data_IF_202228539684
#
_entry.id   IF_202228539684
#
_cell.length_a   1.000
_cell.length_b   1.000
_cell.length_c   1.000
_cell.angle_alpha   90.00
_cell.angle_beta   90.00
_cell.angle_gamma   90.00
#
_symmetry.space_group_name_H-M   'P 1'
#
loop_
_entity.id
_entity.type
_entity.pdbx_description
1 polymer ?
#
# COMPACT_ATOMS: atom_id res chain seq x y z
N UNK A 1 23.53 9.82 -8.83
CA UNK A 1 23.14 11.21 -8.81
C UNK A 1 23.39 11.27 -10.52
N UNK A 2 21.89 11.65 -11.14
CA UNK A 2 21.97 12.30 -12.22
C UNK A 2 20.22 13.22 -12.07
N UNK A 3 20.53 14.60 -12.67
CA UNK A 3 19.70 15.06 -13.28
C UNK A 3 18.86 14.68 -14.47
N UNK A 4 17.50 14.69 -13.89
CA UNK A 4 16.32 14.95 -14.98
C UNK A 4 15.49 15.99 -14.38
N UNK A 5 14.85 17.12 -14.75
CA UNK A 5 13.92 18.04 -14.64
C UNK A 5 13.72 18.70 -13.07
N UNK A 6 14.72 20.00 -12.91
CA UNK A 6 14.61 20.97 -12.39
C UNK A 6 14.09 21.52 -11.09
N UNK A 7 13.25 20.05 -10.36
CA UNK A 7 12.98 20.16 -8.95
C UNK A 7 13.68 19.47 -7.78
N UNK A 8 14.80 19.71 -7.31
CA UNK A 8 15.91 19.10 -6.39
C UNK A 8 14.69 19.52 -5.61
N UNK A 9 14.42 18.19 -5.00
CA UNK A 9 14.08 18.04 -3.26
C UNK A 9 15.01 17.41 -2.64
N UNK A 10 16.49 18.71 -2.93
CA UNK A 10 17.69 17.99 -2.16
C UNK A 10 17.68 18.98 -0.94
N UNK A 11 16.50 18.48 -0.26
CA UNK A 11 16.35 18.41 1.26
C UNK A 11 15.83 17.07 1.76
N UNK A 12 16.69 16.49 2.79
CA UNK A 12 15.69 15.40 3.48
C UNK A 12 14.33 16.10 3.80
N UNK A 13 13.22 15.72 3.12
CA UNK A 13 11.99 16.29 3.76
C UNK A 13 12.01 16.47 4.64
N UNK A 14 11.74 17.83 5.13
CA UNK A 14 11.57 18.78 6.56
C UNK A 14 10.72 17.44 7.14
N UNK A 15 10.88 17.38 8.78
CA UNK A 15 9.98 16.77 9.45
C UNK A 15 8.43 17.01 9.30
N UNK A 16 7.91 18.16 9.21
CA UNK A 16 6.39 18.40 8.72
C UNK A 16 6.12 17.96 7.06
N UNK A 17 6.68 17.78 6.54
CA UNK A 17 6.69 17.37 5.23
C UNK A 17 6.81 15.70 5.02
N UNK A 18 7.45 14.95 6.14
CA UNK A 18 7.01 13.28 5.94
C UNK A 18 6.04 13.28 6.61
N UNK A 19 5.90 14.15 7.57
CA UNK A 19 4.59 14.14 8.89
C UNK A 19 3.17 13.91 7.76
N UNK A 20 3.32 15.40 6.90
CA UNK A 20 1.98 15.34 6.08
C UNK A 20 2.35 14.29 5.01
N UNK A 21 3.05 13.71 4.59
CA UNK A 21 2.90 12.46 3.36
C UNK A 21 2.37 11.40 4.21
N UNK A 22 2.65 10.85 5.41
CA UNK A 22 2.44 9.60 5.71
C UNK A 22 1.42 9.82 6.78
N UNK A 23 0.59 11.03 7.09
CA UNK A 23 -0.72 11.19 7.46
C UNK A 23 -1.66 11.23 6.42
N UNK A 24 -1.15 11.84 5.07
CA UNK A 24 -2.05 11.87 4.11
C UNK A 24 -2.69 10.56 3.44
N UNK A 25 -1.26 9.59 3.66
CA UNK A 25 -1.50 8.12 2.96
C UNK A 25 -2.02 7.63 4.45
N UNK A 26 -2.23 7.64 5.52
CA UNK A 26 -2.79 6.79 6.46
C UNK A 26 -4.50 7.13 6.12
N UNK A 27 -4.78 8.85 5.89
CA UNK A 27 -6.13 9.20 5.96
C UNK A 27 -6.13 8.14 4.55
N UNK A 28 -5.60 8.52 3.05
CA UNK A 28 -6.25 7.81 2.16
C UNK A 28 -6.64 6.19 1.97
N UNK A 29 -5.67 5.88 2.87
CA UNK A 29 -5.77 4.30 3.04
C UNK A 29 -7.46 3.95 4.10
N UNK A 30 -7.63 5.06 5.05
CA UNK A 30 -8.66 4.67 5.77
C UNK A 30 -10.12 4.64 5.13
N UNK A 31 -9.97 5.88 4.04
CA UNK A 31 -10.77 6.26 3.57
C UNK A 31 -11.19 5.00 2.08
N UNK A 32 -10.51 4.51 1.76
CA UNK A 32 -10.01 3.55 0.67
C UNK A 32 -10.66 2.27 1.61
N UNK A 33 -10.63 2.06 2.73
CA UNK A 33 -11.78 0.63 3.45
C UNK A 33 -12.77 1.33 3.61
N UNK A 34 -12.99 2.65 3.91
CA UNK A 34 -14.94 2.98 4.39
C UNK A 34 -15.54 3.43 3.11
N UNK A 35 -14.83 3.38 1.73
CA UNK A 35 -15.53 3.28 0.13
C UNK A 35 -15.79 1.78 0.27
N UNK A 36 -14.82 0.82 0.81
CA UNK A 36 -15.09 -0.49 0.78
C UNK A 36 -16.02 -1.20 1.49
N UNK A 37 -16.53 -0.38 2.45
CA UNK A 37 -17.65 -0.77 2.68
C UNK A 37 -18.89 -0.25 2.82
N UNK A 38 -19.10 1.12 2.42
CA UNK A 38 -20.21 2.40 2.20
C UNK A 38 -20.75 1.57 1.16
N UNK A 39 -20.46 0.97 -0.06
CA UNK A 39 -20.41 0.80 -1.40
C UNK A 39 -20.36 -0.71 -2.19
N UNK A 40 -20.10 -1.36 -1.15
CA UNK A 40 -20.82 -2.98 -1.71
C UNK A 40 -21.87 -3.39 -1.17
N UNK A 41 -22.83 -3.01 -2.35
CA UNK A 41 -24.14 -3.90 -1.99
C UNK A 41 -23.54 -5.28 -2.50
N UNK A 42 -23.18 -6.27 -1.43
CA UNK A 42 -23.17 -7.37 -1.69
C UNK A 42 -23.73 -7.89 -2.22
N UNK A 43 -24.97 -7.62 -2.91
CA UNK A 43 -26.24 -8.54 -3.44
C UNK A 43 -25.99 -7.97 -5.38
N UNK A 44 -24.96 -6.84 -5.21
CA UNK A 44 -24.79 -6.65 -6.59
C UNK A 44 -23.68 -7.09 -7.33
N UNK A 45 -22.39 -6.84 -6.31
CA UNK A 45 -21.05 -6.98 -7.00
C UNK A 45 -20.49 -8.15 -6.25
N UNK A 46 -19.99 -9.39 -7.26
CA UNK A 46 -19.14 -10.24 -6.67
C UNK A 46 -17.59 -10.17 -6.46
N UNK A 47 -16.88 -10.94 -5.63
CA UNK A 47 -15.85 -10.49 -5.42
C UNK A 47 -14.91 -10.48 -7.07
N UNK A 48 -14.76 -11.37 -8.04
CA UNK A 48 -14.23 -10.60 -9.60
C UNK A 48 -14.37 -9.11 -9.87
N UNK A 49 -15.72 -8.28 -9.08
CA UNK A 49 -15.65 -6.93 -9.34
C UNK A 49 -14.87 -6.55 -8.88
N UNK A 50 -14.65 -6.83 -7.53
CA UNK A 50 -13.53 -5.87 -6.78
C UNK A 50 -12.24 -6.33 -6.77
N UNK A 51 -11.95 -7.85 -7.24
CA UNK A 51 -10.51 -8.09 -7.94
C UNK A 51 -10.17 -7.49 -9.22
N UNK A 52 -11.07 -7.63 -10.42
CA UNK A 52 -11.00 -6.90 -11.11
C UNK A 52 -10.40 -5.07 -11.66
N UNK A 53 -10.85 -4.38 -10.52
CA UNK A 53 -10.85 -2.79 -10.08
C UNK A 53 -9.63 -2.70 -9.11
N UNK A 54 -8.76 -4.36 -8.61
CA UNK A 54 -7.70 -3.92 -8.06
C UNK A 54 -6.56 -4.01 -9.10
N UNK A 55 -6.80 -4.94 -10.05
CA UNK A 55 -6.15 -5.29 -10.54
C UNK A 55 -6.21 -4.10 -12.15
N UNK A 56 -7.10 -3.17 -12.22
CA UNK A 56 -6.95 -1.94 -12.90
C UNK A 56 -6.33 -0.67 -12.38
N UNK A 57 -6.08 -0.87 -11.29
CA UNK A 57 -5.44 0.47 -10.46
C UNK A 57 -3.69 0.15 -10.26
N UNK A 58 -3.82 -1.58 -10.17
CA UNK A 58 -2.83 -2.41 -10.43
C UNK A 58 -1.54 -1.64 -11.64
N UNK A 59 -2.61 -2.08 -13.01
CA UNK A 59 -1.99 -1.63 -13.94
C UNK A 59 -1.49 -0.22 -13.94
N UNK A 60 -2.32 0.87 -13.95
CA UNK A 60 -2.38 1.86 -13.69
C UNK A 60 -1.11 2.68 -13.09
N UNK A 61 -0.83 1.93 -11.70
CA UNK A 61 -0.04 2.17 -10.91
C UNK A 61 1.47 2.12 -11.42
N UNK A 62 1.74 0.59 -11.72
CA UNK A 62 2.96 0.48 -12.84
C UNK A 62 2.95 0.95 -13.96
N UNK A 63 1.86 1.61 -14.76
CA UNK A 63 2.38 2.78 -15.61
C UNK A 63 2.66 4.31 -14.98
N UNK A 64 2.42 4.57 -14.11
CA UNK A 64 2.61 5.62 -13.69
C UNK A 64 3.98 5.61 -12.25
N UNK A 65 4.17 4.89 -12.60
CA UNK A 65 5.60 4.70 -12.04
C UNK A 65 6.59 4.23 -12.62
N UNK A 66 6.53 3.58 -14.05
CA UNK A 66 7.07 3.50 -14.86
C UNK A 66 7.54 4.82 -15.77
N UNK A 67 6.46 5.43 -15.29
CA UNK A 67 6.75 6.94 -16.32
C UNK A 67 7.09 8.19 -15.75
N UNK A 68 6.39 8.11 -14.49
CA UNK A 68 7.30 8.93 -13.40
C UNK A 68 8.69 8.87 -13.07
N UNK A 69 8.67 7.90 -12.82
CA UNK A 69 10.33 7.29 -11.92
C UNK A 69 11.57 6.55 -13.15
N UNK A 70 11.20 6.22 -13.95
CA UNK A 70 11.44 5.93 -15.37
C UNK A 70 11.85 4.40 -14.37
N UNK A 71 11.54 3.85 -13.35
CA UNK A 71 12.59 2.91 -12.92
C UNK A 71 11.48 1.34 -13.12
N UNK A 72 11.28 -0.38 -13.11
CA UNK A 72 11.03 -1.24 -13.63
C UNK A 72 9.61 -1.04 -12.48
N UNK A 73 8.42 -0.86 -13.06
CA UNK A 73 7.07 -0.91 -11.91
C UNK A 73 7.63 -2.38 -11.11
N UNK A 74 6.74 -2.61 -9.91
CA UNK A 74 6.61 -3.61 -9.08
C UNK A 74 7.86 -3.88 -8.13
N UNK A 75 8.70 -2.52 -8.22
CA UNK A 75 9.76 -2.18 -7.29
C UNK A 75 9.61 -1.68 -6.15
N UNK A 76 9.65 -0.39 -6.34
CA UNK A 76 9.40 0.36 -5.10
C UNK A 76 7.70 0.37 -5.00
N UNK A 77 7.03 0.23 -3.58
CA UNK A 77 5.86 -0.19 -3.24
C UNK A 77 5.56 1.29 -2.90
N UNK A 78 4.35 1.90 -3.82
CA UNK A 78 3.82 2.75 -3.64
C UNK A 78 2.45 3.04 -3.29
N UNK A 79 1.90 4.18 -3.31
CA UNK A 79 0.66 4.42 -2.23
C UNK A 79 -0.84 3.81 -3.04
N UNK A 80 -0.07 3.96 -4.62
CA UNK A 80 -1.54 3.30 -5.53
C UNK A 80 -1.24 1.81 -5.62
N UNK A 81 -0.17 1.27 -5.34
CA UNK A 81 -0.01 0.20 -4.90
C UNK A 81 -0.95 -0.58 -3.81
N UNK A 82 -0.38 -0.29 -2.90
CA UNK A 82 -1.23 -0.54 -1.85
C UNK A 82 -2.99 -0.49 -2.00
N UNK A 83 -3.43 1.21 -2.41
CA UNK A 83 -4.67 0.87 -2.31
C UNK A 83 -5.42 -0.54 -3.56
N UNK A 84 -4.62 -0.55 -4.74
CA UNK A 84 -5.02 -1.93 -5.50
C UNK A 84 -4.82 -2.94 -4.73
N UNK A 85 -4.08 -3.15 -4.00
CA UNK A 85 -4.14 -4.41 -2.68
C UNK A 85 -5.55 -4.24 -2.04
N UNK A 86 -5.55 -3.11 -1.54
CA UNK A 86 -6.80 -2.95 -0.25
C UNK A 86 -8.12 -2.96 -0.88
N UNK A 87 -8.28 -3.14 -2.00
CA UNK A 87 -9.46 -3.06 -2.58
C UNK A 87 -10.55 -4.49 -2.05
N UNK A 88 -9.97 -5.46 -3.30
CA UNK A 88 -10.28 -6.51 -2.61
C UNK A 88 -9.71 -7.41 -1.63
N UNK A 89 -8.63 -6.93 -0.84
CA UNK A 89 -8.97 -7.37 0.77
C UNK A 89 -10.15 -6.98 1.75
N UNK A 90 -10.65 -5.75 1.30
CA UNK A 90 -11.05 -4.98 2.45
C UNK A 90 -12.63 -5.81 1.71
N UNK A 91 -13.18 -6.09 0.60
CA UNK A 91 -14.29 -7.11 0.20
C UNK A 91 -14.04 -8.40 1.24
N UNK A 92 -12.92 -9.07 1.03
CA UNK A 92 -12.56 -10.25 1.40
C UNK A 92 -13.00 -9.94 3.35
N UNK A 93 -12.65 -9.12 3.54
CA UNK A 93 -12.43 -8.96 5.35
C UNK A 93 -13.74 -8.53 5.70
N UNK A 94 -14.67 -7.55 4.81
CA UNK A 94 -15.68 -6.92 5.39
C UNK A 94 -16.50 -8.15 5.43
N UNK A 95 -16.84 -9.84 5.03
CA UNK A 95 -17.32 -10.42 5.24
C UNK A 95 -17.04 -11.10 6.48
N UNK A 96 -16.22 -10.76 7.50
CA UNK A 96 -16.26 -11.53 8.54
C UNK A 96 -16.59 -10.68 9.57
N UNK A 97 -17.26 -11.53 10.86
CA UNK A 97 -17.56 -10.72 11.95
C UNK A 97 -16.70 -9.89 12.56
N UNK A 98 -17.59 -8.58 13.36
CA UNK A 98 -16.76 -8.10 13.74
C UNK A 98 -15.15 -8.47 14.82
N UNK A 99 -15.48 -9.25 15.59
CA UNK A 99 -14.42 -10.10 16.31
C UNK A 99 -13.14 -10.40 15.67
N UNK A 100 -13.04 -11.12 14.51
CA UNK A 100 -12.30 -11.56 13.75
C UNK A 100 -11.60 -10.52 13.31
N UNK A 101 -12.53 -9.51 12.75
CA UNK A 101 -11.47 -8.08 11.98
C UNK A 101 -10.79 -7.67 12.86
N UNK A 102 -11.28 -7.62 13.98
CA UNK A 102 -10.10 -6.67 15.28
C UNK A 102 -9.33 -7.68 15.66
N UNK A 103 -9.57 -8.57 15.59
CA UNK A 103 -8.25 -9.79 15.84
C UNK A 103 -7.37 -9.65 14.75
N UNK A 104 -7.67 -9.34 13.55
CA UNK A 104 -6.93 -9.28 12.80
C UNK A 104 -6.45 -8.16 12.45
N UNK A 105 -6.61 -6.82 12.51
CA UNK A 105 -6.21 -5.54 12.27
C UNK A 105 -5.49 -5.30 13.20
N UNK A 106 -5.45 -6.39 14.98
CA UNK A 106 -4.95 -5.88 16.54
C UNK A 106 -3.81 -7.12 16.40
N UNK A 107 -3.72 -7.82 14.98
CA UNK A 107 -2.21 -9.08 14.59
C UNK A 107 -1.21 -8.01 13.89
N UNK A 108 -2.08 -7.20 12.86
CA UNK A 108 -0.83 -6.64 11.55
C UNK A 108 -0.42 -5.61 12.53
N UNK A 109 -1.13 -4.90 13.09
CA UNK A 109 -0.20 -4.08 14.03
C UNK A 109 0.91 -4.51 15.11
N UNK A 110 0.46 -5.30 15.45
CA UNK A 110 1.15 -6.02 16.78
C UNK A 110 2.40 -6.85 15.77
N UNK A 111 1.95 -7.23 14.47
CA UNK A 111 3.19 -8.66 14.37
C UNK A 111 4.00 -7.84 13.49
N UNK A 112 3.99 -6.28 13.19
CA UNK A 112 4.58 -5.64 11.69
C UNK A 112 5.93 -5.20 12.44
N UNK A 113 6.25 -4.80 13.85
CA UNK A 113 7.24 -3.56 14.09
C UNK A 113 7.79 -5.47 15.07
N UNK A 114 7.24 -6.71 15.28
CA UNK A 114 8.28 -7.67 15.85
C UNK A 114 8.69 -8.03 14.44
N UNK A 115 8.21 -8.29 13.28
CA UNK A 115 8.99 -8.22 11.62
C UNK A 115 9.55 -7.64 11.21
N UNK A 116 10.03 -6.21 11.60
CA UNK A 116 10.44 -4.99 11.52
C UNK A 116 11.93 -5.27 11.92
N UNK A 117 11.53 -5.56 13.65
CA UNK A 117 13.06 -6.33 14.14
C UNK A 117 13.41 -7.27 13.63
N UNK A 118 12.97 -8.51 13.44
CA UNK A 118 13.55 -9.73 12.83
C UNK A 118 14.28 -9.83 11.92
N UNK A 119 13.65 -8.87 10.84
CA UNK A 119 14.35 -9.22 9.32
C UNK A 119 15.23 -7.82 8.95
N UNK A 120 15.06 -7.20 10.12
CA UNK A 120 16.09 -5.70 9.75
C UNK A 120 14.78 -4.65 8.95
N UNK A 121 14.56 -3.39 9.32
CA UNK A 121 14.18 -2.33 8.87
C UNK A 121 15.35 -1.29 7.94
N UNK A 122 14.52 -1.16 6.54
CA UNK A 122 15.15 -0.15 5.73
C UNK A 122 14.27 1.10 4.97
N UNK A 123 14.50 2.18 5.24
CA UNK A 123 13.76 3.14 4.81
C UNK A 123 13.78 3.12 3.14
N UNK A 124 15.21 3.23 2.40
CA UNK A 124 14.99 3.59 1.54
C UNK A 124 14.77 2.13 0.54
N UNK A 125 13.62 2.32 -0.53
CA UNK A 125 13.46 1.08 -1.37
C UNK A 125 14.52 1.12 -2.25
N UNK A 126 14.08 -0.12 -3.37
CA UNK A 126 15.52 -0.16 -4.39
C UNK A 126 14.56 0.54 -5.04
N UNK A 127 15.61 0.95 -6.31
CA UNK A 127 15.20 1.48 -7.42
C UNK A 127 16.35 0.83 -8.38
N UNK A 128 15.31 0.60 -9.47
CA UNK A 128 16.04 -0.42 -11.13
C UNK A 128 15.58 0.34 -11.98
N UNK A 129 16.38 0.78 -12.24
CA UNK A 129 16.70 1.99 -13.72
C UNK A 129 15.62 1.12 -15.12
N UNK A 130 14.83 1.24 -15.67
CA UNK A 130 14.74 0.86 -16.79
C UNK A 130 15.63 0.84 -17.69
N UNK A 131 16.66 1.90 -17.95
CA UNK A 131 17.61 2.16 -18.76
C UNK A 131 18.73 2.36 -17.89
N UNK A 132 19.22 0.90 -17.60
CA UNK A 132 20.76 1.26 -16.76
C UNK A 132 21.44 1.73 -17.25
N UNK A 133 22.01 2.57 -16.96
CA UNK A 133 24.27 3.48 -16.99
C UNK A 133 25.08 2.02 -17.44
N UNK A 134 25.98 2.22 -18.80
CA UNK A 134 26.31 0.89 -19.21
C UNK A 134 27.14 -0.19 -18.00
N UNK A 135 27.37 0.15 -16.55
CA UNK A 135 28.40 -0.44 -15.78
C UNK A 135 27.62 -1.43 -14.48
N UNK A 136 26.15 -1.08 -14.92
CA UNK A 136 25.17 -1.66 -13.39
C UNK A 136 24.21 -2.79 -14.33
N UNK A 137 24.64 -4.31 -14.80
CA UNK A 137 24.09 -5.24 -14.91
C UNK A 137 23.64 -5.75 -12.96
N UNK A 138 22.13 -5.43 -12.98
CA UNK A 138 21.47 -5.75 -11.99
C UNK A 138 20.55 -7.25 -11.95
N UNK A 139 21.38 -7.98 -11.30
CA UNK A 139 20.11 -9.46 -11.02
C UNK A 139 19.21 -9.62 -10.98
N UNK A 140 17.54 -8.89 -11.25
CA UNK A 140 16.67 -9.33 -10.97
C UNK A 140 16.48 -10.13 -9.86
N UNK A 141 16.54 -11.61 -10.48
CA UNK A 141 16.17 -12.59 -9.89
C UNK A 141 16.44 -12.66 -8.20
N UNK A 142 18.16 -12.22 -8.32
CA UNK A 142 18.90 -12.09 -7.16
C UNK A 142 17.98 -10.89 -5.86
N UNK A 143 17.55 -10.14 -6.56
CA UNK A 143 16.41 -8.91 -5.31
C UNK A 143 15.53 -9.51 -5.64
N UNK A 144 14.70 -10.63 -5.71
CA UNK A 144 13.25 -10.99 -5.81
C UNK A 144 12.98 -10.81 -3.79
N UNK A 145 13.98 -11.28 -2.99
CA UNK A 145 13.26 -11.34 -1.35
C UNK A 145 13.86 -10.15 -1.19
N UNK A 146 14.63 -9.52 -1.48
CA UNK A 146 14.31 -7.59 -0.60
C UNK A 146 13.30 -7.05 -1.70
N UNK A 147 12.55 -6.85 -2.42
CA UNK A 147 11.82 -6.25 -3.34
C UNK A 147 10.03 -7.20 -2.71
N UNK A 148 9.99 -8.21 -2.25
CA UNK A 148 9.16 -8.90 -1.39
C UNK A 148 9.25 -8.54 -0.01
N UNK A 149 10.43 -7.87 0.42
CA UNK A 149 10.58 -7.21 2.13
C UNK A 149 10.15 -6.21 2.30
N UNK A 150 10.33 -5.14 0.88
CA UNK A 150 10.11 -3.58 0.63
C UNK A 150 8.21 -3.45 0.13
N UNK A 151 7.87 -4.80 -0.10
CA UNK A 151 6.13 -5.09 -0.45
C UNK A 151 5.80 -5.09 0.78
N UNK A 152 6.50 -6.12 1.68
CA UNK A 152 5.47 -6.66 3.04
C UNK A 152 5.64 -6.03 4.33
N UNK A 153 6.87 -5.27 4.32
CA UNK A 153 7.45 -5.50 5.94
C UNK A 153 8.17 -3.49 6.08
N UNK A 154 8.93 -3.31 5.06
CA UNK A 154 9.93 -2.19 5.16
C UNK A 154 9.97 -1.65 4.34
N UNK A 155 10.32 0.14 4.09
CA UNK A 155 10.42 0.71 3.11
C UNK A 155 9.29 1.97 3.30
N UNK A 156 8.81 2.56 2.53
CA UNK A 156 8.00 3.79 2.45
C UNK A 156 6.41 3.25 2.66
N UNK A 157 5.82 2.13 2.07
CA UNK A 157 4.72 2.76 2.12
C UNK A 157 3.93 0.51 1.99
N UNK A 158 4.93 -0.08 3.57
CA UNK A 158 4.37 -1.67 3.04
C UNK A 158 3.14 -2.18 3.35
N UNK A 159 2.97 -3.16 2.53
CA UNK A 159 1.60 -4.23 2.61
C UNK A 159 0.87 -4.00 4.47
N UNK A 160 2.06 -4.67 5.48
CA UNK A 160 1.28 -4.96 6.26
C UNK A 160 0.59 -3.83 7.17
N UNK A 161 1.46 -2.61 7.98
CA UNK A 161 1.02 -1.69 8.20
C UNK A 161 -0.18 -1.22 7.72
N UNK A 162 0.02 -0.48 6.72
CA UNK A 162 -0.51 0.17 5.79
C UNK A 162 -1.79 -0.73 5.32
N UNK A 163 -1.95 -1.95 5.62
CA UNK A 163 -3.50 -2.80 5.03
C UNK A 163 -4.41 -2.72 6.94
N UNK A 164 -3.46 -2.28 7.58
CA UNK A 164 -4.84 -1.91 8.69
C UNK A 164 -5.12 -0.84 8.71
N UNK A 165 -4.52 0.05 8.68
CA UNK A 165 -5.51 1.86 8.11
C UNK A 165 -6.66 1.19 7.20
N UNK A 166 -6.77 0.31 6.10
CA UNK A 166 -7.90 0.16 5.24
C UNK A 166 -9.00 -0.52 5.98
N UNK A 167 -8.71 -1.83 7.36
CA UNK A 167 -9.19 -2.65 7.44
C UNK A 167 -9.83 -1.71 8.82
N UNK A 168 -9.42 -0.70 9.63
CA UNK A 168 -10.26 -0.06 10.06
C UNK A 168 -10.67 0.81 9.75
N UNK A 169 -10.71 1.20 8.30
CA UNK A 169 -11.57 2.09 7.47
C UNK A 169 -12.86 1.02 7.35
N UNK A 170 -12.98 -0.19 7.05
CA UNK A 170 -14.05 -1.39 7.22
C UNK A 170 -14.89 -1.24 8.35
N UNK A 171 -13.87 -1.55 9.58
CA UNK A 171 -14.68 -1.48 11.04
C UNK A 171 -15.42 -0.63 11.14
N UNK A 172 -14.71 0.69 11.17
CA UNK A 172 -15.62 2.19 10.98
C UNK A 172 -16.71 2.59 10.39
N UNK A 173 -16.60 1.88 9.11
CA UNK A 173 -18.06 2.28 8.29
C UNK A 173 -19.10 1.08 8.25
N UNK A 174 -18.84 -0.29 9.19
CA UNK A 174 -19.68 -1.00 9.45
C UNK A 174 -20.03 0.04 10.76
N UNK A 175 -19.79 0.27 11.90
CA UNK A 175 -19.87 0.28 13.17
C UNK A 175 -20.89 1.74 12.75
N UNK A 176 -20.97 2.95 12.11
CA UNK A 176 -21.42 3.57 11.12
C UNK A 176 -22.87 3.33 10.77
N UNK A 177 -22.47 2.62 10.10
CA UNK A 177 -24.23 1.44 8.87
C UNK A 177 -25.21 1.47 10.53
N UNK A 178 -24.70 0.66 11.37
CA UNK A 178 -25.45 0.25 12.57
C UNK A 178 -25.93 1.30 13.77
N UNK A 179 -25.48 2.48 13.60
CA UNK A 179 -25.66 3.32 13.91
C UNK A 179 -26.58 4.38 13.67
N UNK A 180 -27.04 4.54 11.85
CA UNK A 180 -27.58 5.58 10.79
C UNK A 180 -29.15 4.14 10.85
N UNK A 181 -29.29 2.74 11.20
CA UNK A 181 -29.93 2.35 11.01
C UNK A 181 -30.78 2.40 12.56
N UNK A 182 -30.71 2.86 13.32
CA UNK A 182 -31.62 2.74 14.39
C UNK A 182 -32.10 4.02 14.29
#
# INVERSE_FOLDING_TARGET
MRQFGGLYFAGTPSPGHQAIRYMGSAFIYLVSGIYGNFYPDPQKYNFSHYLMRGVLLLVIASLLDSLNFGDYPLISFDVLYLIAFSIPLSFGFHQLKLLPQVVIVTLIIMITPLLQKLLGYTDIPIDIPIFPEKERSIDLIAEIPTIFKHWLIDGWFPLFPWLSFSFIGVILAACAKNFLVL
#
